data_IF_537033230243
#
_entry.id   IF_537033230243
#
_cell.length_a   1.000
_cell.length_b   1.000
_cell.length_c   1.000
_cell.angle_alpha   90.00
_cell.angle_beta   90.00
_cell.angle_gamma   90.00
#
_symmetry.space_group_name_H-M   'P 1'
#
loop_
_entity.id
_entity.type
_entity.pdbx_description
1 polymer ?
#
# COMPACT_ATOMS: atom_id res chain seq x y z
N UNK A 1 -17.79 16.52 5.94
CA UNK A 1 -16.73 16.12 7.02
C UNK A 1 -16.69 15.33 8.43
N UNK A 2 -16.81 14.11 8.26
CA UNK A 2 -16.63 13.16 9.20
C UNK A 2 -15.12 12.49 9.20
N UNK A 3 -14.66 13.35 10.62
CA UNK A 3 -13.01 12.69 10.80
C UNK A 3 -13.72 11.47 11.82
N UNK A 4 -13.40 10.24 11.39
CA UNK A 4 -13.62 9.56 12.40
C UNK A 4 -12.12 9.36 13.03
N UNK A 5 -12.57 9.28 14.62
CA UNK A 5 -11.17 9.21 15.48
C UNK A 5 -11.87 8.07 15.95
N UNK A 6 -11.08 6.44 15.66
CA UNK A 6 -10.85 5.33 16.15
C UNK A 6 -10.60 5.36 17.75
N UNK A 7 -11.66 5.21 18.58
CA UNK A 7 -11.12 4.85 19.92
C UNK A 7 -10.88 3.33 19.82
N UNK A 8 -8.88 3.51 20.26
CA UNK A 8 -8.35 2.81 20.11
C UNK A 8 -8.92 1.45 21.96
N UNK A 9 -9.82 0.84 21.50
CA UNK A 9 -9.87 -0.14 22.81
C UNK A 9 -8.88 -0.79 22.87
N UNK A 10 -8.13 -1.37 23.81
CA UNK A 10 -7.12 -2.07 24.16
C UNK A 10 -7.75 -3.55 24.11
N UNK A 11 -7.42 -3.97 23.40
CA UNK A 11 -8.52 -5.51 23.60
C UNK A 11 -7.20 -6.41 24.26
N UNK A 12 -7.53 -6.63 25.84
CA UNK A 12 -7.44 -7.84 26.29
C UNK A 12 -8.45 -8.33 26.46
N UNK A 13 -8.75 -8.95 25.50
CA UNK A 13 -10.08 -10.38 25.20
C UNK A 13 -9.85 -11.37 24.48
N UNK A 14 -10.44 -12.69 24.94
CA UNK A 14 -9.94 -13.83 24.75
C UNK A 14 -9.80 -14.07 23.31
N UNK A 15 -9.52 -15.76 22.92
CA UNK A 15 -8.99 -16.25 21.75
C UNK A 15 -10.69 -15.65 20.94
N UNK A 16 -10.54 -15.05 20.00
CA UNK A 16 -11.71 -15.01 18.94
C UNK A 16 -11.92 -13.15 19.26
N UNK A 17 -11.20 -12.39 19.38
CA UNK A 17 -11.37 -10.94 19.45
C UNK A 17 -10.93 -10.78 17.85
N UNK A 18 -12.06 -10.15 17.06
CA UNK A 18 -11.84 -9.71 16.01
C UNK A 18 -10.25 -8.65 15.52
N UNK A 19 -9.72 -8.82 14.98
CA UNK A 19 -8.61 -7.92 14.86
C UNK A 19 -9.05 -6.19 13.94
N UNK A 20 -8.12 -5.38 14.31
CA UNK A 20 -8.69 -4.02 13.70
C UNK A 20 -8.95 -4.30 12.15
N UNK A 21 -7.87 -4.74 11.40
CA UNK A 21 -8.18 -5.12 9.67
C UNK A 21 -9.63 -5.75 9.72
N UNK A 22 -9.88 -6.78 10.32
CA UNK A 22 -10.97 -7.57 9.93
C UNK A 22 -12.53 -6.88 10.75
N UNK A 23 -12.34 -5.68 11.66
CA UNK A 23 -13.20 -5.04 11.88
C UNK A 23 -13.37 -4.12 10.67
N UNK A 24 -12.42 -3.48 9.78
CA UNK A 24 -12.58 -2.52 8.26
C UNK A 24 -13.02 -3.23 7.04
N UNK A 25 -12.50 -4.83 7.18
CA UNK A 25 -13.39 -5.49 6.09
C UNK A 25 -14.66 -5.80 6.14
N UNK A 26 -15.19 -6.11 7.33
CA UNK A 26 -16.11 -6.00 7.48
C UNK A 26 -16.88 -5.30 7.36
N UNK A 27 -16.49 -3.96 7.71
CA UNK A 27 -17.14 -2.34 7.38
C UNK A 27 -17.34 -2.03 6.09
N UNK A 28 -16.19 -2.54 5.09
CA UNK A 28 -16.34 -2.42 4.05
C UNK A 28 -17.74 -3.31 3.17
N UNK A 29 -17.88 -4.17 3.76
CA UNK A 29 -18.77 -5.23 3.30
C UNK A 29 -18.06 -6.43 2.13
N UNK A 30 -16.43 -6.81 2.48
CA UNK A 30 -15.82 -7.45 2.25
C UNK A 30 -15.51 -7.21 0.65
N UNK A 31 -15.11 -8.56 0.29
CA UNK A 31 -14.46 -8.15 -1.55
C UNK A 31 -15.10 -7.68 -2.86
N UNK A 32 -16.35 -7.65 -2.54
CA UNK A 32 -17.26 -6.64 -3.92
C UNK A 32 -17.07 -5.27 -3.52
N UNK A 33 -16.58 -4.81 -2.23
CA UNK A 33 -16.47 -2.99 -2.07
C UNK A 33 -15.88 -2.55 -3.70
N UNK A 34 -16.44 -1.96 -3.97
CA UNK A 34 -15.62 -0.53 -4.95
C UNK A 34 -15.57 0.36 -4.77
N UNK A 35 -15.61 0.80 -3.63
CA UNK A 35 -15.58 2.13 -2.86
C UNK A 35 -14.23 2.61 -3.16
N UNK A 36 -13.86 3.70 -2.43
CA UNK A 36 -12.39 4.21 -2.41
C UNK A 36 -11.59 3.77 -1.18
N UNK A 37 -10.24 3.51 -1.26
CA UNK A 37 -9.26 3.24 -0.08
C UNK A 37 -8.92 4.59 -0.10
N UNK A 38 -8.15 4.99 0.85
CA UNK A 38 -7.54 6.74 0.96
C UNK A 38 -6.71 6.38 2.12
N UNK A 39 -5.53 5.88 2.16
CA UNK A 39 -3.88 5.90 2.72
C UNK A 39 -3.43 7.15 2.57
N UNK A 40 -3.93 8.08 4.13
CA UNK A 40 -3.43 9.17 4.73
C UNK A 40 -1.78 8.61 5.26
N UNK A 41 -1.07 9.31 4.99
CA UNK A 41 0.80 9.76 5.58
C UNK A 41 0.80 8.32 4.78
N UNK A 42 0.90 7.84 3.95
CA UNK A 42 1.55 6.49 3.77
C UNK A 42 2.83 6.19 3.41
N UNK A 43 3.46 6.36 3.97
CA UNK A 43 4.96 6.81 3.74
C UNK A 43 5.19 5.58 5.36
N UNK A 44 4.37 5.25 6.13
CA UNK A 44 4.48 4.76 7.60
C UNK A 44 4.27 3.05 6.95
N UNK A 45 3.91 2.66 5.68
CA UNK A 45 3.82 1.61 4.81
C UNK A 45 4.89 0.99 4.20
N UNK A 46 6.07 1.87 4.19
CA UNK A 46 7.39 1.26 3.09
C UNK A 46 8.17 0.80 3.61
N UNK A 47 8.43 -0.03 4.38
CA UNK A 47 9.13 -1.51 4.79
C UNK A 47 8.00 -2.20 4.53
N UNK A 48 7.56 -2.66 3.50
CA UNK A 48 6.93 -4.03 2.85
C UNK A 48 8.33 -4.65 2.18
N UNK A 49 8.61 -6.27 1.90
CA UNK A 49 9.07 -6.97 1.26
C UNK A 49 8.04 -7.03 0.61
N UNK A 50 7.83 -7.17 -0.43
CA UNK A 50 7.38 -8.51 -1.43
C UNK A 50 7.82 -9.82 -1.13
N UNK A 51 7.08 -11.17 -1.22
CA UNK A 51 7.60 -12.23 -0.82
C UNK A 51 8.26 -12.57 0.27
N UNK A 52 8.67 -11.94 1.02
CA UNK A 52 8.81 -11.93 2.33
C UNK A 52 8.13 -11.33 3.74
N UNK A 53 7.17 -11.76 3.70
CA UNK A 53 6.39 -11.19 5.34
C UNK A 53 6.69 -10.85 6.49
N UNK A 54 7.77 -11.93 6.95
CA UNK A 54 8.48 -11.98 8.37
C UNK A 54 9.33 -10.79 8.17
N UNK A 55 9.91 -10.13 7.11
CA UNK A 55 10.91 -8.86 6.68
C UNK A 55 10.00 -7.69 6.90
N UNK A 56 8.72 -7.87 6.70
CA UNK A 56 8.00 -6.59 6.71
C UNK A 56 7.26 -6.33 7.44
N UNK A 57 6.82 -4.63 8.12
CA UNK A 57 6.70 -4.04 9.17
C UNK A 57 5.22 -4.45 9.21
N UNK A 58 4.44 -4.85 11.00
CA UNK A 58 3.03 -5.18 11.20
C UNK A 58 2.13 -4.04 10.40
N UNK A 59 2.55 -2.56 10.02
CA UNK A 59 1.65 -1.77 9.09
C UNK A 59 1.67 -1.64 7.84
N UNK A 60 2.63 -2.18 7.28
CA UNK A 60 2.90 -2.77 5.52
C UNK A 60 2.18 -3.66 5.48
N UNK A 61 2.11 -4.70 6.27
CA UNK A 61 1.48 -5.99 6.07
C UNK A 61 -0.19 -5.70 6.49
N UNK A 62 -0.58 -4.82 6.96
CA UNK A 62 -2.12 -4.56 7.06
C UNK A 62 -2.45 -3.76 5.73
N UNK A 63 -1.62 -2.98 5.54
CA UNK A 63 -1.96 -2.19 4.04
C UNK A 63 -2.05 -2.98 2.90
N UNK A 64 -0.91 -3.60 2.57
CA UNK A 64 -1.05 -4.42 1.27
C UNK A 64 -2.12 -5.76 1.61
N UNK A 65 -2.85 -6.17 2.81
CA UNK A 65 -3.44 -7.21 3.41
C UNK A 65 -4.59 -6.81 2.53
N UNK A 66 -5.05 -5.38 3.18
CA UNK A 66 -6.29 -4.90 3.33
C UNK A 66 -6.70 -4.47 1.52
N UNK A 67 -5.85 -4.00 0.76
CA UNK A 67 -5.68 -4.03 -0.81
C UNK A 67 -5.83 -5.29 -1.50
N UNK A 68 -5.35 -6.44 -0.96
CA UNK A 68 -5.41 -8.00 -1.96
C UNK A 68 -7.32 -8.78 -1.71
N UNK A 69 -7.61 -8.03 0.03
CA UNK A 69 -8.92 -8.57 0.34
C UNK A 69 -9.85 -7.78 -0.17
N UNK A 70 -9.46 -6.67 -1.11
CA UNK A 70 -10.63 -5.58 -1.36
C UNK A 70 -10.28 -5.40 -2.98
N UNK A 71 -10.11 -6.15 -3.63
CA UNK A 71 -9.55 -6.08 -5.08
C UNK A 71 -10.67 -5.08 -5.58
N UNK A 72 -12.05 -5.33 -5.57
CA UNK A 72 -12.41 -3.81 -6.64
C UNK A 72 -12.45 -2.69 -5.93
N UNK A 73 -11.58 -2.27 -4.57
CA UNK A 73 -11.76 -1.09 -4.18
C UNK A 73 -10.40 -0.29 -5.56
N UNK A 74 -11.15 1.19 -4.94
CA UNK A 74 -9.66 2.13 -5.50
C UNK A 74 -8.91 2.59 -5.01
N UNK A 75 -7.79 2.68 -4.93
CA UNK A 75 -6.54 3.35 -3.89
C UNK A 75 -6.14 4.49 -4.26
N UNK A 76 -6.03 5.05 -3.40
CA UNK A 76 -5.36 6.50 -3.29
C UNK A 76 -3.96 6.52 -2.24
N UNK A 77 -2.87 6.57 -2.21
CA UNK A 77 -2.13 6.94 -1.27
C UNK A 77 -1.72 8.42 -1.70
N UNK A 78 -1.98 8.81 -0.71
CA UNK A 78 -1.60 10.39 0.04
C UNK A 78 -0.02 10.61 0.48
N UNK A 79 0.75 10.78 0.06
CA UNK A 79 2.22 11.13 0.99
C UNK A 79 2.92 12.03 0.96
N UNK A 80 3.66 12.55 1.08
CA UNK A 80 4.76 13.66 1.12
C UNK A 80 5.93 13.30 0.44
N UNK A 81 6.07 12.27 0.88
CA UNK A 81 7.60 11.23 0.77
C UNK A 81 7.19 9.77 -0.11
N UNK A 82 6.55 9.88 -0.56
CA UNK A 82 6.20 8.15 -1.41
C UNK A 82 7.55 8.08 -2.06
N UNK A 83 7.88 8.79 -3.32
CA UNK A 83 8.74 8.58 -3.76
C UNK A 83 10.01 8.88 -3.58
N UNK A 84 11.12 8.99 -2.42
CA UNK A 84 11.81 8.88 -1.57
C UNK A 84 13.32 7.97 -2.28
N UNK A 85 12.63 6.15 -1.53
CA UNK A 85 13.38 5.49 -2.66
C UNK A 85 12.32 4.58 -3.00
N UNK A 86 13.06 3.75 -4.42
CA UNK A 86 12.40 2.88 -4.98
C UNK A 86 11.47 1.63 -3.90
N UNK A 87 12.89 0.89 -3.29
CA UNK A 87 11.98 -0.30 -2.45
C UNK A 87 11.09 0.19 -1.66
N UNK A 88 11.04 1.83 -0.86
CA UNK A 88 9.72 2.31 -0.47
C UNK A 88 8.45 2.00 -0.88
N UNK A 89 8.47 2.29 -2.16
CA UNK A 89 7.25 2.16 -2.80
C UNK A 89 6.53 0.97 -3.31
N UNK A 90 7.22 -0.32 -2.48
CA UNK A 90 6.75 -1.72 -2.69
C UNK A 90 5.06 -2.37 -2.87
N UNK A 91 4.60 -1.50 -1.08
CA UNK A 91 3.03 -1.20 -0.87
C UNK A 91 2.47 -0.73 -1.94
N UNK A 92 2.91 -0.24 -3.04
CA UNK A 92 1.92 0.94 -4.00
C UNK A 92 1.16 0.10 -5.03
N UNK A 93 1.17 -1.51 -5.01
CA UNK A 93 1.02 -2.30 -5.94
C UNK A 93 -0.07 -1.69 -6.90
N UNK A 94 -0.82 -0.81 -6.66
CA UNK A 94 -2.12 -0.26 -6.96
C UNK A 94 -2.03 0.58 -8.20
N UNK A 95 -0.68 0.86 -8.30
CA UNK A 95 -0.30 2.25 -9.14
C UNK A 95 -0.48 1.21 -10.87
N UNK A 96 -0.06 0.45 -10.78
CA UNK A 96 0.15 -0.39 -12.04
C UNK A 96 1.50 -0.09 -12.59
N UNK A 97 2.11 0.50 -12.07
CA UNK A 97 3.86 0.23 -12.68
C UNK A 97 4.59 -1.31 -12.73
N UNK A 98 4.19 -2.23 -11.98
CA UNK A 98 4.77 -3.56 -12.25
C UNK A 98 3.56 -4.63 -11.78
N UNK A 99 4.38 -5.38 -12.58
CA UNK A 99 2.69 -6.70 -11.90
C UNK A 99 2.37 -7.11 -13.65
N UNK A 100 1.37 -8.03 -13.92
CA UNK A 100 0.74 -8.04 -14.91
C UNK A 100 0.19 -7.27 -15.98
N UNK A 101 0.77 -7.19 -17.77
CA UNK A 101 0.67 -6.40 -18.44
C UNK A 101 1.14 -4.79 -18.92
N UNK A 102 2.17 -5.07 -17.54
CA UNK A 102 3.40 -3.89 -16.99
C UNK A 102 4.86 -3.82 -18.22
N UNK A 103 5.48 -3.23 -18.41
CA UNK A 103 7.12 -3.35 -18.44
C UNK A 103 7.99 -4.38 -17.40
N UNK A 104 6.94 -4.86 -15.95
CA UNK A 104 8.26 -5.18 -15.02
C UNK A 104 7.24 -5.76 -14.83
N UNK A 105 7.51 -7.46 -15.02
CA UNK A 105 6.68 -8.35 -14.55
C UNK A 105 6.22 -8.53 -12.80
N UNK A 106 7.48 -8.12 -12.05
CA UNK A 106 7.21 -7.65 -10.40
C UNK A 106 7.88 -6.60 -9.75
N UNK A 107 7.92 -6.36 -8.70
CA UNK A 107 8.40 -5.16 -8.06
C UNK A 107 10.28 -5.40 -8.29
N UNK A 108 10.57 -6.70 -7.91
CA UNK A 108 12.12 -6.45 -7.97
C UNK A 108 12.42 -6.26 -9.66
N UNK A 109 11.99 -6.52 -10.63
CA UNK A 109 12.52 -5.44 -11.89
C UNK A 109 12.34 -4.49 -12.11
N UNK A 110 11.08 -3.90 -11.66
CA UNK A 110 11.48 -3.05 -11.31
C UNK A 110 12.21 -1.86 -10.71
N UNK A 111 12.68 -2.20 -9.23
CA UNK A 111 13.98 -2.07 -8.71
C UNK A 111 15.10 -1.66 -9.15
N UNK A 112 15.08 -3.30 -9.80
CA UNK A 112 16.31 -3.70 -10.35
C UNK A 112 16.77 -2.65 -11.53
N UNK A 113 15.66 -1.73 -12.08
CA UNK A 113 15.69 -1.19 -13.30
C UNK A 113 15.95 0.20 -12.62
N UNK A 114 15.33 0.81 -12.28
CA UNK A 114 15.72 2.10 -11.35
C UNK A 114 16.74 2.62 -10.40
N UNK A 115 17.16 1.63 -9.65
CA UNK A 115 18.22 1.42 -8.69
C UNK A 115 19.71 1.54 -9.48
N UNK A 116 20.09 1.18 -11.20
CA UNK A 116 20.99 1.26 -11.75
C UNK A 116 20.95 2.57 -12.59
N UNK A 117 19.68 3.29 -12.30
CA UNK A 117 19.68 4.55 -13.17
C UNK A 117 19.46 5.98 -12.48
N UNK A 118 20.03 5.56 -10.91
CA UNK A 118 20.41 6.76 -9.98
C UNK A 118 19.30 8.04 -9.67
N UNK A 119 19.27 8.48 -9.04
CA UNK A 119 18.30 9.74 -8.34
C UNK A 119 17.37 10.55 -10.06
N UNK A 120 18.09 10.69 -10.88
CA UNK A 120 17.51 11.38 -12.04
C UNK A 120 16.14 10.59 -12.29
N UNK A 121 16.53 9.02 -12.67
CA UNK A 121 15.52 8.14 -12.94
C UNK A 121 14.29 8.35 -11.74
N UNK A 122 14.71 8.34 -10.64
CA UNK A 122 13.35 8.87 -9.44
C UNK A 122 13.10 10.37 -9.54
N UNK A 123 13.77 10.92 -10.09
CA UNK A 123 12.98 12.19 -10.72
C UNK A 123 11.73 12.00 -11.70
N UNK A 124 12.45 11.49 -12.85
CA UNK A 124 11.37 11.08 -14.08
C UNK A 124 10.32 10.52 -13.49
N UNK A 125 10.42 9.47 -12.61
CA UNK A 125 9.28 8.75 -11.87
C UNK A 125 8.51 9.46 -11.29
N UNK A 126 8.93 10.25 -10.38
CA UNK A 126 7.99 11.13 -10.13
C UNK A 126 7.16 12.16 -10.71
N UNK A 127 7.67 12.20 -11.71
CA UNK A 127 7.24 13.61 -12.82
C UNK A 127 6.05 12.87 -13.49
N UNK A 128 6.55 11.74 -14.25
CA UNK A 128 5.59 10.90 -14.33
C UNK A 128 4.07 10.67 -13.48
N UNK A 129 4.46 10.06 -11.90
CA UNK A 129 3.36 10.23 -11.48
C UNK A 129 2.51 11.27 -11.18
N UNK A 130 3.45 12.36 -11.07
CA UNK A 130 2.41 13.38 -11.33
C UNK A 130 1.97 14.33 -12.76
N UNK A 131 2.11 13.44 -13.68
CA UNK A 131 1.14 13.62 -14.87
C UNK A 131 0.19 12.49 -15.00
N UNK A 132 0.53 11.24 -14.66
CA UNK A 132 -0.36 10.09 -14.46
C UNK A 132 -1.57 10.58 -13.55
N UNK A 133 -1.61 11.28 -12.84
CA UNK A 133 -2.41 11.94 -11.65
C UNK A 133 -3.27 12.78 -11.64
#
# INVERSE_FOLDING_TARGET
>A
YVTLISVVGRGTGPAGAQSRLDQLLAWCGGAAFDGCLIFDECHKAKNYVPGNEASSTRVSRAVVRLQQLLPQARVVYCSATGVSEIPNMAYMERLGLWGAGTAFPAFEAFEESFSKRGVGALEMLAVEMKLAG
#
